data_IF_984087808474
#
_entry.id   IF_984087808474
#
_cell.length_a   1.000
_cell.length_b   1.000
_cell.length_c   1.000
_cell.angle_alpha   90.00
_cell.angle_beta   90.00
_cell.angle_gamma   90.00
#
_symmetry.space_group_name_H-M   'P 1'
#
loop_
_entity.id
_entity.type
_entity.pdbx_description
1 polymer ?
#
# COMPACT_ATOMS: atom_id res chain seq x y z
N UNK A 1 -0.69 -27.49 -14.96
CA UNK A 1 -1.88 -26.98 -13.69
C UNK A 1 -0.38 -27.38 -12.56
N UNK A 2 -0.12 -25.85 -12.04
CA UNK A 2 0.73 -25.60 -10.90
C UNK A 2 -0.26 -26.39 -9.60
N UNK A 3 1.01 -26.85 -8.88
CA UNK A 3 0.53 -27.86 -7.57
C UNK A 3 0.40 -26.95 -6.57
N UNK A 4 -0.78 -27.57 -5.56
CA UNK A 4 -1.18 -27.04 -4.18
C UNK A 4 0.06 -27.11 -3.65
N UNK A 5 -0.34 -25.10 -2.67
CA UNK A 5 1.15 -25.18 -1.97
C UNK A 5 0.62 -24.84 -0.80
N UNK A 6 1.15 -25.11 0.48
CA UNK A 6 0.96 -24.72 1.51
C UNK A 6 1.28 -23.14 1.98
N UNK A 7 0.47 -22.28 2.37
CA UNK A 7 0.45 -20.84 2.06
C UNK A 7 0.16 -20.48 3.71
N UNK A 8 0.89 -19.49 4.14
CA UNK A 8 0.93 -18.71 5.84
C UNK A 8 0.67 -16.97 5.46
N UNK A 9 -0.39 -16.62 6.35
CA UNK A 9 -0.68 -15.12 6.06
C UNK A 9 -0.72 -14.86 6.93
N UNK A 10 0.38 -13.98 7.45
CA UNK A 10 0.67 -13.01 8.75
C UNK A 10 0.19 -11.56 8.60
N UNK A 11 -0.51 -11.48 9.75
CA UNK A 11 -1.31 -10.41 9.58
C UNK A 11 -2.91 -10.88 8.97
N UNK A 12 -3.77 -10.45 9.51
CA UNK A 12 -5.15 -10.90 9.42
C UNK A 12 -6.16 -8.79 9.18
N UNK A 13 -5.17 -7.83 8.76
CA UNK A 13 -6.18 -6.57 9.04
C UNK A 13 -6.06 -6.77 7.57
N UNK A 14 -6.20 -5.36 7.25
CA UNK A 14 -6.87 -4.85 5.63
C UNK A 14 -6.24 -5.50 4.84
N UNK A 15 -5.09 -5.60 4.94
CA UNK A 15 -4.66 -6.63 3.76
C UNK A 15 -4.50 -7.94 3.64
N UNK A 16 -4.29 -8.36 4.99
CA UNK A 16 -3.89 -10.10 5.08
C UNK A 16 -5.21 -10.86 4.70
N UNK A 17 -6.61 -10.09 5.02
CA UNK A 17 -7.71 -11.41 5.00
C UNK A 17 -7.76 -11.14 3.33
N UNK A 18 -8.14 -9.76 2.53
CA UNK A 18 -8.33 -10.33 1.12
C UNK A 18 -7.34 -11.00 0.21
N UNK A 19 -5.93 -11.07 0.61
CA UNK A 19 -4.92 -11.61 -0.22
C UNK A 19 -5.38 -13.24 0.68
N UNK A 20 -5.79 -13.61 1.92
CA UNK A 20 -5.85 -14.47 2.42
C UNK A 20 -6.86 -15.19 1.67
N UNK A 21 -8.21 -14.79 1.73
CA UNK A 21 -9.29 -15.15 0.71
C UNK A 21 -9.08 -15.32 -0.76
N UNK A 22 -8.37 -14.80 -1.29
CA UNK A 22 -7.85 -15.11 -2.98
C UNK A 22 -6.76 -16.27 -2.85
N UNK A 23 -5.90 -16.40 -1.83
CA UNK A 23 -5.14 -17.50 -2.18
C UNK A 23 -5.37 -18.56 -2.11
N UNK A 24 -6.78 -18.59 -1.00
CA UNK A 24 -7.39 -19.70 -0.50
C UNK A 24 -8.29 -20.50 -1.65
N UNK A 25 -8.66 -19.64 -2.82
CA UNK A 25 -9.16 -20.39 -3.46
C UNK A 25 -8.69 -21.50 -4.98
N UNK A 26 -7.00 -21.26 -4.53
CA UNK A 26 -6.19 -22.74 -4.91
C UNK A 26 -5.41 -23.64 -3.88
N UNK A 27 -4.99 -23.11 -2.93
CA UNK A 27 -3.90 -23.20 -2.35
C UNK A 27 -4.75 -23.90 -0.75
N UNK A 28 -3.99 -24.58 -0.02
CA UNK A 28 -3.94 -24.76 1.43
C UNK A 28 -3.57 -23.63 2.17
N UNK A 29 -4.31 -22.72 3.08
CA UNK A 29 -4.00 -21.58 3.94
C UNK A 29 -3.93 -21.38 5.10
N UNK A 30 -3.00 -20.99 5.68
CA UNK A 30 -3.38 -20.61 7.56
C UNK A 30 -3.93 -19.09 7.52
N UNK A 31 -4.06 -18.76 7.94
CA UNK A 31 -3.90 -17.53 8.91
C UNK A 31 -3.02 -17.32 9.70
N UNK A 32 -2.56 -16.66 10.17
CA UNK A 32 -1.83 -16.17 11.51
C UNK A 32 -1.66 -14.46 11.88
N UNK A 33 -2.68 -14.26 12.94
CA UNK A 33 -2.52 -13.20 13.64
C UNK A 33 -1.95 -12.48 14.91
N UNK A 34 -1.70 -11.88 15.28
CA UNK A 34 -1.32 -10.99 16.79
C UNK A 34 -0.72 -12.71 17.75
N UNK A 35 -1.21 -13.57 17.50
CA UNK A 35 -0.70 -14.82 18.73
C UNK A 35 0.11 -15.99 17.16
N UNK A 36 1.07 -16.52 17.75
CA UNK A 36 1.72 -17.50 16.91
C UNK A 36 1.04 -18.86 16.77
N UNK A 37 0.82 -19.42 15.67
CA UNK A 37 -0.20 -21.11 15.18
C UNK A 37 0.28 -21.61 16.59
N UNK A 38 -0.77 -22.02 17.23
CA UNK A 38 -0.66 -23.33 18.37
C UNK A 38 -0.62 -24.67 17.63
N UNK A 39 -0.38 -25.11 16.28
CA UNK A 39 -0.01 -26.28 15.49
C UNK A 39 0.82 -25.83 14.70
N UNK A 40 1.75 -27.13 14.51
CA UNK A 40 3.14 -26.77 13.73
C UNK A 40 2.68 -26.94 12.52
N UNK A 41 2.71 -25.60 11.48
CA UNK A 41 2.87 -25.98 10.06
C UNK A 41 4.08 -26.04 9.11
N UNK A 42 3.48 -27.62 8.48
CA UNK A 42 4.46 -27.97 8.17
C UNK A 42 4.79 -27.69 6.38
N UNK A 43 5.62 -27.97 6.03
CA UNK A 43 6.02 -27.33 4.27
C UNK A 43 5.56 -26.06 3.89
N UNK A 44 5.92 -25.23 4.51
CA UNK A 44 5.36 -23.93 4.07
C UNK A 44 5.92 -23.75 2.74
N UNK A 45 5.20 -23.39 1.69
CA UNK A 45 6.08 -22.74 0.54
C UNK A 45 6.13 -21.50 0.75
N UNK A 46 5.11 -21.07 0.88
CA UNK A 46 4.83 -19.10 0.44
C UNK A 46 4.34 -19.02 2.47
N UNK A 47 5.37 -17.72 2.43
CA UNK A 47 4.20 -16.68 3.46
C UNK A 47 4.27 -15.58 3.23
N UNK A 48 3.31 -15.09 3.23
CA UNK A 48 2.99 -13.25 3.10
C UNK A 48 2.61 -12.60 4.16
N UNK A 49 3.55 -11.95 4.05
CA UNK A 49 3.52 -10.58 5.42
C UNK A 49 3.08 -9.55 5.09
N UNK A 50 1.87 -9.34 5.92
CA UNK A 50 0.47 -8.38 5.75
C UNK A 50 0.22 -7.46 7.12
N UNK A 51 1.49 -7.81 7.91
CA UNK A 51 1.47 -6.54 9.23
C UNK A 51 1.70 -5.03 8.53
N UNK A 52 1.26 -4.18 10.07
CA UNK A 52 2.06 -2.49 9.07
C UNK A 52 3.91 -2.93 9.93
N UNK A 53 4.29 -1.62 8.78
CA UNK A 53 5.72 -1.79 8.94
C UNK A 53 5.98 -0.95 10.05
N UNK A 54 5.12 0.24 10.61
CA UNK A 54 5.45 1.06 11.99
C UNK A 54 5.12 0.17 13.29
N UNK A 55 5.32 -1.22 13.66
CA UNK A 55 5.74 -2.17 14.55
C UNK A 55 6.97 -2.02 14.71
N UNK A 56 7.65 -2.28 16.20
CA UNK A 56 9.22 -1.52 16.32
C UNK A 56 9.88 -2.41 16.27
N UNK A 57 10.12 -3.83 15.29
CA UNK A 57 10.85 -3.99 14.86
C UNK A 57 10.93 -5.08 13.31
N UNK A 58 9.98 -4.42 12.85
CA UNK A 58 9.32 -4.97 11.43
C UNK A 58 9.89 -6.53 10.90
N UNK A 59 11.65 -5.83 10.72
CA UNK A 59 12.86 -7.17 10.43
C UNK A 59 12.80 -8.24 11.32
N UNK A 60 13.26 -7.90 12.52
CA UNK A 60 13.29 -8.95 13.59
C UNK A 60 11.75 -9.98 13.73
N UNK A 61 10.80 -9.23 13.76
CA UNK A 61 9.76 -9.69 13.52
C UNK A 61 9.14 -10.54 12.24
N UNK A 62 9.87 -10.08 10.99
CA UNK A 62 9.29 -11.06 9.92
C UNK A 62 10.60 -12.47 10.17
N UNK A 63 11.44 -12.11 10.43
CA UNK A 63 12.85 -12.90 10.51
C UNK A 63 12.70 -14.17 11.41
N UNK A 64 11.58 -13.45 12.55
CA UNK A 64 11.37 -14.47 13.82
C UNK A 64 10.32 -15.34 13.41
N UNK A 65 8.80 -14.69 12.40
CA UNK A 65 8.21 -15.68 11.44
C UNK A 65 8.44 -16.59 10.34
N UNK A 66 9.59 -16.01 9.82
CA UNK A 66 10.16 -17.30 8.98
C UNK A 66 11.14 -18.18 9.47
N UNK A 67 12.09 -18.04 10.73
CA UNK A 67 12.71 -19.19 11.66
C UNK A 67 11.16 -20.04 11.90
N UNK A 68 10.20 -19.22 12.49
CA UNK A 68 9.40 -20.46 13.29
C UNK A 68 8.35 -21.71 12.04
N UNK A 69 7.90 -20.72 10.94
CA UNK A 69 7.11 -21.30 9.77
C UNK A 69 8.08 -22.01 8.49
N UNK A 70 9.31 -21.73 8.44
CA UNK A 70 10.16 -22.41 7.35
C UNK A 70 10.14 -22.29 5.91
N UNK A 71 9.24 -21.07 5.98
CA UNK A 71 8.92 -20.72 4.44
C UNK A 71 9.64 -20.90 3.36
N UNK A 72 9.47 -21.73 2.28
CA UNK A 72 10.45 -21.64 1.12
C UNK A 72 10.49 -20.45 0.30
N UNK A 73 9.42 -19.69 0.29
CA UNK A 73 9.56 -18.29 -0.27
C UNK A 73 8.95 -17.19 0.79
N UNK A 74 9.24 -16.10 1.04
CA UNK A 74 8.62 -15.07 1.62
C UNK A 74 8.27 -14.12 0.91
N UNK A 75 6.66 -13.48 1.52
CA UNK A 75 6.09 -12.34 0.03
C UNK A 75 5.98 -11.36 1.06
N UNK A 76 6.73 -10.05 0.62
CA UNK A 76 5.95 -8.74 1.99
C UNK A 76 5.19 -7.79 1.14
N UNK A 77 3.86 -7.62 1.60
CA UNK A 77 2.75 -7.54 1.16
C UNK A 77 2.50 -5.45 1.88
N UNK A 78 3.51 -5.66 3.02
CA UNK A 78 3.08 -4.32 3.64
C UNK A 78 3.71 -3.59 3.01
N UNK A 79 3.23 -2.20 2.72
CA UNK A 79 3.80 -0.56 2.40
C UNK A 79 5.31 -0.36 3.40
N UNK A 80 6.53 -0.82 2.90
CA UNK A 80 7.48 -0.86 3.66
C UNK A 80 8.69 0.12 3.40
N UNK A 81 9.78 0.80 4.00
CA UNK A 81 10.82 1.78 4.00
C UNK A 81 11.87 0.74 2.69
N UNK A 82 12.55 1.94 2.02
CA UNK A 82 13.25 1.28 0.94
C UNK A 82 14.25 0.29 1.34
N UNK A 83 14.57 -0.57 1.27
CA UNK A 83 16.15 -1.70 1.57
C UNK A 83 14.92 -2.58 2.45
N UNK A 84 14.20 -2.73 2.96
CA UNK A 84 13.35 -3.39 4.44
C UNK A 84 13.30 -5.14 3.74
N UNK A 85 13.24 -5.09 2.72
CA UNK A 85 12.87 -6.57 2.14
C UNK A 85 14.26 -6.74 1.47
N UNK A 86 15.64 -6.52 1.50
CA UNK A 86 16.98 -6.61 1.47
C UNK A 86 17.69 -6.88 2.98
N UNK A 87 16.97 -6.51 4.02
CA UNK A 87 17.47 -6.74 5.25
C UNK A 87 17.02 -7.74 5.73
N UNK A 88 15.80 -7.87 5.54
CA UNK A 88 15.00 -9.41 5.63
C UNK A 88 15.77 -10.49 5.34
N UNK A 89 16.23 -10.14 4.03
CA UNK A 89 16.83 -11.38 2.98
C UNK A 89 18.40 -11.62 3.85
N UNK A 90 19.06 -10.86 4.16
CA UNK A 90 20.56 -10.42 4.72
C UNK A 90 20.51 -11.34 6.05
N UNK A 91 19.83 -10.52 6.81
CA UNK A 91 18.94 -11.44 8.07
C UNK A 91 18.82 -12.52 7.96
N UNK A 92 18.04 -13.19 7.35
CA UNK A 92 17.86 -15.15 7.57
C UNK A 92 18.35 -16.18 6.42
N UNK A 93 19.31 -15.44 4.87
CA UNK A 93 19.57 -15.87 4.37
C UNK A 93 18.71 -16.79 2.99
N UNK A 94 17.50 -16.16 3.01
CA UNK A 94 16.16 -16.55 2.92
C UNK A 94 15.57 -16.34 1.56
N UNK A 95 14.43 -16.98 1.11
CA UNK A 95 14.44 -15.90 -0.31
C UNK A 95 13.22 -14.90 0.13
N UNK A 96 13.56 -13.76 -0.22
CA UNK A 96 12.60 -12.93 0.40
C UNK A 96 11.99 -11.71 -0.92
N UNK A 97 10.69 -11.24 -1.31
CA UNK A 97 10.63 -10.57 -2.20
C UNK A 97 9.64 -9.43 -1.94
N UNK A 98 9.42 -8.57 -2.12
CA UNK A 98 8.21 -7.19 -2.40
C UNK A 98 7.33 -7.38 -3.07
N UNK A 99 6.09 -7.39 -2.69
CA UNK A 99 4.80 -7.29 -3.58
C UNK A 99 4.15 -6.35 -2.84
N UNK A 100 3.90 -5.09 -2.96
CA UNK A 100 2.84 -4.30 -2.11
C UNK A 100 1.71 -4.21 -2.74
N UNK A 101 0.82 -4.15 -2.04
CA UNK A 101 -1.06 -4.28 -2.22
C UNK A 101 -1.02 -2.94 -2.52
N UNK A 102 -2.14 -2.82 -3.76
CA UNK A 102 -2.44 -1.88 -4.37
C UNK A 102 -4.15 -1.63 -4.32
N UNK A 103 -4.75 -0.50 -4.33
CA UNK A 103 -6.16 -0.56 -4.17
C UNK A 103 -6.73 -0.17 -2.64
N UNK A 104 -7.89 0.30 -2.44
CA UNK A 104 -8.51 0.91 -1.58
C UNK A 104 -9.04 -0.35 -0.27
N UNK A 105 -8.90 0.20 0.59
CA UNK A 105 -9.31 -1.11 1.56
C UNK A 105 -10.54 -1.24 1.60
N UNK A 106 -11.86 -0.87 1.51
CA UNK A 106 -13.44 -1.73 1.25
C UNK A 106 -13.30 -1.92 0.05
N UNK A 107 -12.50 -2.11 -1.04
CA UNK A 107 -12.61 -3.12 -2.22
C UNK A 107 -10.97 -3.77 -2.52
N UNK A 108 -10.71 -3.88 -1.69
CA UNK A 108 -9.04 -4.56 -1.84
C UNK A 108 -8.89 -5.72 -2.45
N UNK A 109 -9.96 -6.69 -2.19
CA UNK A 109 -10.17 -8.22 -3.30
C UNK A 109 -10.62 -7.77 -4.44
N UNK A 110 -11.24 -6.84 -4.92
CA UNK A 110 -11.50 -6.70 -6.31
C UNK A 110 -10.50 -6.21 -6.82
N UNK A 111 -9.78 -4.73 -6.49
CA UNK A 111 -8.62 -4.19 -6.84
C UNK A 111 -7.32 -4.87 -7.13
N UNK A 112 -6.94 -6.00 -6.09
CA UNK A 112 -5.93 -7.05 -6.08
C UNK A 112 -6.24 -8.04 -7.66
N UNK A 113 -7.21 -8.12 -7.53
CA UNK A 113 -7.66 -8.88 -8.70
C UNK A 113 -7.57 -8.10 -10.09
N UNK A 114 -8.05 -7.43 -10.32
CA UNK A 114 -7.76 -5.99 -11.49
C UNK A 114 -6.70 -5.31 -11.60
N UNK A 115 -5.71 -5.04 -10.97
CA UNK A 115 -4.84 -4.32 -10.64
C UNK A 115 -3.19 -5.11 -11.26
N UNK A 116 -2.49 -4.64 -11.74
CA UNK A 116 -1.04 -5.69 -11.95
C UNK A 116 -0.42 -5.60 -10.57
N UNK A 117 -0.49 -6.95 -9.93
CA UNK A 117 0.27 -7.73 -8.56
C UNK A 117 2.18 -7.04 -9.42
N UNK A 118 2.87 -6.26 -8.97
CA UNK A 118 4.08 -5.76 -9.25
C UNK A 118 5.10 -6.63 -8.00
N UNK A 119 5.70 -7.90 -8.59
CA UNK A 119 6.89 -8.15 -7.60
C UNK A 119 8.44 -7.56 -7.90
N UNK A 120 9.22 -7.19 -6.98
CA UNK A 120 10.46 -6.86 -7.04
C UNK A 120 11.06 -8.10 -6.03
N UNK A 121 12.14 -8.08 -6.57
CA UNK A 121 13.20 -10.00 -6.27
C UNK A 121 14.26 -9.47 -6.60
N UNK A 122 15.26 -10.19 -5.37
CA UNK A 122 16.63 -9.53 -5.67
C UNK A 122 17.74 -10.60 -6.37
N UNK A 123 16.72 -11.74 -6.91
CA UNK A 123 17.08 -12.59 -7.81
C UNK A 123 15.81 -12.76 -8.93
N UNK A 124 16.43 -12.96 -10.47
CA UNK A 124 14.97 -13.43 -10.92
C UNK A 124 14.22 -14.87 -10.57
N UNK A 125 14.93 -15.83 -10.29
CA UNK A 125 14.02 -17.28 -9.00
C UNK A 125 12.93 -16.92 -8.69
N UNK A 126 13.44 -16.22 -7.47
CA UNK A 126 12.60 -15.68 -6.23
C UNK A 126 11.27 -14.61 -7.26
N UNK A 127 11.56 -14.04 -8.36
CA UNK A 127 10.81 -12.95 -8.80
C UNK A 127 9.62 -13.80 -9.63
N UNK A 128 9.93 -14.88 -10.46
CA UNK A 128 9.58 -15.75 -11.19
C UNK A 128 8.60 -16.40 -10.34
N UNK A 129 9.02 -17.31 -9.13
CA UNK A 129 8.33 -18.21 -8.37
C UNK A 129 7.18 -16.77 -7.37
N UNK A 130 7.56 -15.83 -7.58
CA UNK A 130 6.39 -15.27 -6.79
C UNK A 130 4.81 -14.84 -7.62
N UNK A 131 5.36 -14.95 -8.53
CA UNK A 131 4.85 -14.27 -9.95
C UNK A 131 3.81 -14.83 -10.18
N UNK A 132 4.27 -16.50 -10.37
CA UNK A 132 3.55 -17.40 -10.67
C UNK A 132 2.79 -18.19 -9.72
N UNK A 133 3.03 -17.98 -8.53
CA UNK A 133 2.06 -17.96 -7.08
C UNK A 133 0.87 -17.18 -7.37
N UNK A 134 1.34 -15.58 -7.52
CA UNK A 134 0.18 -14.62 -7.60
C UNK A 134 -0.84 -14.99 -8.68
N UNK A 135 -0.15 -15.73 -9.99
CA UNK A 135 -0.56 -15.79 -11.41
C UNK A 135 -1.98 -17.17 -11.41
N UNK A 136 -0.98 -18.05 -10.53
CA UNK A 136 -1.74 -19.43 -9.87
C UNK A 136 -3.46 -18.76 -9.44
N UNK A 137 -3.56 -17.36 -8.64
CA UNK A 137 -4.89 -17.14 -8.35
C UNK A 137 -5.84 -16.29 -8.79
N UNK A 138 -5.81 -16.15 -10.38
CA UNK A 138 -5.69 -15.19 -11.60
C UNK A 138 -5.40 -13.91 -10.99
N UNK A 139 -4.39 -13.42 -10.68
CA UNK A 139 -3.71 -12.19 -10.66
C UNK A 139 -2.99 -11.69 -11.60
N UNK A 140 -2.92 -10.64 -12.20
CA UNK A 140 -1.66 -10.30 -13.21
C UNK A 140 -0.34 -10.04 -12.55
N UNK A 141 0.75 -10.07 -13.07
CA UNK A 141 2.01 -9.51 -12.43
C UNK A 141 3.00 -8.89 -13.12
N UNK A 142 4.11 -7.72 -12.87
CA UNK A 142 4.68 -7.20 -13.37
C UNK A 142 6.21 -7.51 -12.72
N UNK A 143 7.16 -8.37 -12.76
CA UNK A 143 8.55 -7.94 -12.10
C UNK A 143 8.97 -6.50 -12.37
N UNK A 144 10.03 -6.57 -11.21
CA UNK A 144 10.44 -5.36 -11.71
C UNK A 144 11.77 -5.57 -10.81
N UNK A 145 12.90 -4.75 -11.18
CA UNK A 145 14.62 -4.99 -11.22
C UNK A 145 14.65 -4.93 -9.60
N UNK A 146 14.49 -4.87 -8.77
CA UNK A 146 14.61 -5.15 -7.47
C UNK A 146 13.60 -4.82 -6.55
N UNK A 147 13.45 -5.38 -4.74
CA UNK A 147 12.64 -5.12 -4.14
C UNK A 147 12.22 -3.45 -3.88
N UNK A 148 13.71 -2.63 -4.02
CA UNK A 148 13.62 -1.34 -3.47
C UNK A 148 12.97 -0.59 -4.91
N UNK A 149 12.78 -1.16 -5.86
CA UNK A 149 11.88 -0.45 -6.99
C UNK A 149 10.56 -0.71 -6.68
N UNK A 150 10.35 -1.70 -6.31
CA UNK A 150 8.88 -1.75 -5.68
C UNK A 150 8.42 -1.01 -4.65
N UNK A 151 9.02 -0.93 -3.81
CA UNK A 151 8.78 0.01 -2.26
C UNK A 151 9.11 1.28 -2.41
N UNK A 152 9.99 1.83 -3.27
CA UNK A 152 9.93 3.15 -3.78
C UNK A 152 8.83 3.16 -4.63
N UNK A 153 8.45 2.64 -5.78
CA UNK A 153 6.99 2.87 -6.44
C UNK A 153 5.83 2.85 -5.44
N UNK A 154 5.88 2.18 -4.38
CA UNK A 154 4.63 2.12 -3.27
C UNK A 154 4.69 3.24 -3.08
N UNK A 155 5.65 3.63 -2.44
CA UNK A 155 5.97 5.50 -1.23
C UNK A 155 5.28 6.27 -2.56
N UNK A 156 5.91 5.97 -3.56
CA UNK A 156 5.77 7.83 -4.31
C UNK A 156 4.48 7.66 -5.11
N UNK A 157 4.08 6.54 -5.47
CA UNK A 157 2.73 6.56 -6.17
C UNK A 157 1.34 6.84 -4.97
N UNK A 158 1.55 6.57 -3.86
CA UNK A 158 0.73 7.21 -2.45
C UNK A 158 0.96 8.61 -2.10
N UNK A 159 2.49 8.91 -2.01
CA UNK A 159 2.22 10.11 -1.91
C UNK A 159 2.47 11.49 -2.97
N UNK A 160 2.10 11.01 -4.14
CA UNK A 160 1.26 11.72 -5.95
C UNK A 160 0.27 11.80 -5.50
N UNK A 161 -0.50 11.09 -4.75
CA UNK A 161 -1.70 11.12 -4.67
C UNK A 161 -2.27 11.83 -3.42
N UNK A 162 -1.49 11.72 -2.29
CA UNK A 162 -1.37 13.00 -1.44
C UNK A 162 -1.10 14.43 -1.84
N UNK A 163 -0.33 14.52 -3.06
CA UNK A 163 0.15 16.05 -3.52
C UNK A 163 -1.13 16.46 -4.70
N UNK A 164 -2.09 15.57 -4.90
CA UNK A 164 -2.69 16.40 -5.98
C UNK A 164 -3.90 16.48 -4.74
N UNK A 165 -4.45 15.86 -3.53
CA UNK A 165 -5.80 16.38 -2.63
C UNK A 165 -4.93 17.52 -1.83
N UNK A 166 -3.26 17.80 -1.69
CA UNK A 166 -2.40 19.13 -0.97
C UNK A 166 -2.77 20.32 -2.16
N UNK A 167 -2.84 20.11 -3.46
CA UNK A 167 -3.39 21.10 -4.36
C UNK A 167 -4.49 21.47 -4.19
N UNK A 168 -5.16 20.26 -4.35
CA UNK A 168 -7.05 21.06 -4.61
C UNK A 168 -7.34 21.66 -2.99
N UNK A 169 -6.63 20.91 -1.87
CA UNK A 169 -6.53 22.79 -0.87
C UNK A 169 -6.05 23.52 -1.10
N UNK A 170 -5.16 23.71 -1.62
CA UNK A 170 -4.75 24.86 -2.26
C UNK A 170 -5.33 25.95 -2.86
N UNK A 171 -6.34 25.15 -3.99
CA UNK A 171 -7.00 26.12 -5.14
C UNK A 171 -8.24 26.37 -4.03
N UNK A 172 -8.45 25.20 -2.94
CA UNK A 172 -9.82 25.88 -1.90
C UNK A 172 -9.35 27.10 -1.25
N UNK A 173 -8.57 27.49 -0.99
CA UNK A 173 -8.14 28.20 0.06
C UNK A 173 -8.08 29.77 -1.04
N UNK A 174 -7.64 29.69 -2.15
CA UNK A 174 -7.93 30.73 -3.50
C UNK A 174 -9.25 31.35 -3.45
N UNK A 175 -10.17 30.11 -3.49
CA UNK A 175 -11.56 30.37 -3.99
C UNK A 175 -11.80 31.18 -2.95
N UNK A 176 -11.55 30.43 -1.79
CA UNK A 176 -12.62 31.21 -0.43
C UNK A 176 -11.93 33.05 -0.10
N UNK A 177 -10.50 33.01 -0.38
CA UNK A 177 -10.17 34.56 -0.71
C UNK A 177 -10.93 35.01 -1.71
N UNK A 178 -11.06 34.58 -2.51
CA UNK A 178 -11.73 35.28 -4.19
C UNK A 178 -12.92 35.40 -4.19
N UNK A 179 -13.99 34.56 -3.33
CA UNK A 179 -15.28 34.50 -2.96
C UNK A 179 -15.90 32.95 -4.17
N UNK A 180 -14.71 32.55 -4.89
CA UNK A 180 -14.83 31.83 -5.82
C UNK A 180 -15.71 30.10 -5.72
N UNK A 181 -16.52 29.29 -5.74
CA UNK A 181 -17.12 28.28 -5.70
C UNK A 181 -15.26 27.20 -5.91
N UNK A 182 -15.16 26.15 -5.66
CA UNK A 182 -13.84 25.36 -5.81
C UNK A 182 -14.43 24.12 -7.09
N UNK A 183 -15.88 23.77 -7.00
CA UNK A 183 -16.55 23.16 -8.44
C UNK A 183 -16.10 23.29 -9.56
N UNK A 184 -16.79 24.98 -9.75
CA UNK A 184 -16.62 25.97 -10.70
C UNK A 184 -14.78 26.34 -11.28
N UNK A 185 -14.39 26.39 -10.81
CA UNK A 185 -12.90 26.64 -10.93
C UNK A 185 -12.32 25.24 -11.40
N UNK A 186 -12.61 24.26 -10.46
CA UNK A 186 -11.74 22.82 -10.91
C UNK A 186 -12.30 21.99 -11.76
N UNK A 187 -13.17 22.58 -12.51
CA UNK A 187 -14.21 22.24 -13.94
C UNK A 187 -13.30 22.59 -15.05
N UNK A 188 -12.49 23.73 -14.71
CA UNK A 188 -11.69 24.27 -15.90
C UNK A 188 -10.68 23.00 -16.35
N UNK A 189 -10.05 22.54 -15.04
CA UNK A 189 -9.29 21.32 -15.81
C UNK A 189 -9.68 19.99 -16.60
N UNK A 190 -11.09 19.99 -16.43
CA UNK A 190 -11.67 18.94 -17.52
C UNK A 190 -11.72 19.30 -18.67
N UNK A 191 -11.44 17.95 -19.89
CA UNK A 191 -11.07 17.49 -20.90
C UNK A 191 -9.77 18.14 -21.45
N UNK A 192 -8.83 18.16 -20.41
CA UNK A 192 -7.63 18.54 -20.68
C UNK A 192 -6.81 17.31 -20.68
N UNK A 193 -6.55 16.82 -22.07
CA UNK A 193 -5.71 15.13 -21.99
C UNK A 193 -4.40 15.05 -21.16
N UNK A 194 -3.95 16.24 -20.74
CA UNK A 194 -2.64 15.80 -20.50
C UNK A 194 -3.03 15.74 -18.82
N UNK A 195 -4.29 15.68 -18.04
CA UNK A 195 -4.37 15.54 -16.96
C UNK A 195 -4.84 14.32 -16.40
N UNK A 196 -4.62 14.07 -15.41
CA UNK A 196 -5.37 13.02 -14.63
C UNK A 196 -6.85 13.00 -15.18
N UNK A 197 -7.43 12.25 -15.30
CA UNK A 197 -9.01 12.31 -15.33
C UNK A 197 -9.81 11.82 -14.09
N UNK A 198 -9.32 12.18 -13.34
CA UNK A 198 -9.99 12.07 -11.88
C UNK A 198 -9.34 13.77 -11.32
N UNK A 199 -10.79 14.52 -10.73
CA UNK A 199 -10.83 15.37 -10.13
C UNK A 199 -10.49 15.33 -8.41
N UNK A 200 -9.64 15.27 -8.13
CA UNK A 200 -9.32 15.45 -6.51
C UNK A 200 -10.32 16.27 -5.58
N UNK A 201 -10.67 16.27 -4.66
CA UNK A 201 -11.66 17.24 -3.22
C UNK A 201 -10.44 18.07 -2.24
N UNK A 202 -10.45 18.92 -2.13
CA UNK A 202 -10.10 19.30 -0.69
C UNK A 202 -10.27 18.87 0.48
N UNK A 203 -10.53 17.58 1.08
CA UNK A 203 -10.96 16.55 1.94
C UNK A 203 -8.99 17.51 3.00
N UNK A 204 -9.17 16.83 3.97
CA UNK A 204 -8.28 16.30 5.16
C UNK A 204 -8.09 14.94 4.69
N UNK A 205 -6.25 15.06 4.19
CA UNK A 205 -5.62 13.91 4.35
C UNK A 205 -5.53 13.21 5.70
N UNK A 206 -6.12 12.27 5.80
CA UNK A 206 -6.05 10.92 6.90
C UNK A 206 -5.93 10.06 6.42
N UNK A 207 -6.11 8.87 7.72
CA UNK A 207 -5.90 7.49 7.27
C UNK A 207 -4.27 6.76 7.40
N UNK A 208 -3.94 5.67 7.04
CA UNK A 208 -2.95 5.03 7.19
C UNK A 208 -1.75 5.40 6.20
N UNK A 209 -2.49 5.79 5.02
CA UNK A 209 -1.47 5.46 4.06
C UNK A 209 -0.74 6.63 3.22
N UNK A 210 -1.45 7.71 3.39
CA UNK A 210 -0.49 8.82 2.86
C UNK A 210 0.25 9.74 3.23
N UNK A 211 0.09 9.77 4.92
CA UNK A 211 0.64 10.60 6.08
C UNK A 211 1.64 9.48 6.29
N UNK A 212 1.75 8.02 6.42
CA UNK A 212 2.56 6.96 6.95
C UNK A 212 3.69 6.81 5.85
N UNK A 213 3.12 6.91 4.29
CA UNK A 213 4.29 6.90 3.56
C UNK A 213 5.28 8.32 3.04
N UNK A 214 4.53 9.37 3.73
CA UNK A 214 5.35 10.86 3.33
C UNK A 214 6.51 10.62 4.85
N UNK A 215 5.88 10.18 5.94
CA UNK A 215 6.98 9.97 7.18
C UNK A 215 7.90 9.14 6.56
N UNK A 216 7.83 7.84 5.99
CA UNK A 216 8.53 6.55 5.72
C UNK A 216 9.80 7.31 4.34
N UNK A 217 9.20 8.41 3.54
CA UNK A 217 9.87 9.36 2.46
C UNK A 217 10.62 9.91 2.76
N UNK A 218 10.10 10.83 3.91
CA UNK A 218 11.23 11.72 4.19
C UNK A 218 12.65 11.81 5.33
N UNK A 219 12.27 10.24 5.90
CA UNK A 219 13.82 9.53 5.98
C UNK A 219 15.04 9.71 5.03
N UNK A 220 14.83 9.36 3.92
CA UNK A 220 15.66 9.43 2.78
C UNK A 220 15.85 10.50 2.42
N UNK A 221 14.85 11.49 2.45
CA UNK A 221 15.00 12.92 2.12
C UNK A 221 13.88 13.90 2.12
N UNK A 222 14.87 15.08 2.53
CA UNK A 222 14.14 16.11 3.63
C UNK A 222 13.80 16.65 2.16
N UNK A 223 12.78 16.92 1.28
CA UNK A 223 11.87 17.08 0.45
C UNK A 223 11.24 18.29 0.32
N UNK A 224 11.01 19.52 -0.35
CA UNK A 224 10.38 20.74 -0.07
C UNK A 224 8.88 20.16 -0.43
N UNK A 225 8.95 19.70 -1.20
CA UNK A 225 7.27 18.75 -1.70
C UNK A 225 6.77 17.97 -0.58
N UNK A 226 7.47 16.91 -0.06
CA UNK A 226 6.53 16.30 1.08
C UNK A 226 6.54 17.43 2.69
N UNK A 227 7.05 18.99 2.57
CA UNK A 227 6.87 19.13 3.75
C UNK A 227 6.22 20.72 2.91
N UNK A 228 5.37 20.58 1.82
CA UNK A 228 4.48 21.14 1.25
C UNK A 228 3.20 20.79 1.44
N UNK A 229 3.34 18.99 1.24
CA UNK A 229 2.20 18.29 1.33
C UNK A 229 1.52 18.44 3.26
N UNK A 230 2.40 18.10 4.00
CA UNK A 230 1.99 18.10 5.35
C UNK A 230 1.64 19.80 5.75
N UNK A 231 2.58 21.20 5.63
CA UNK A 231 2.22 22.19 5.39
C UNK A 231 0.29 22.45 5.10
N UNK A 232 0.16 22.32 3.77
CA UNK A 232 -0.97 22.29 3.62
C UNK A 232 -2.37 21.45 3.99
N UNK A 233 -2.04 19.95 4.34
CA UNK A 233 -3.12 19.34 4.99
C UNK A 233 -3.30 19.76 6.79
N UNK A 234 -2.00 20.14 7.16
CA UNK A 234 -2.13 21.45 8.25
C UNK A 234 -3.26 22.37 8.78
N UNK A 235 -2.68 23.44 7.45
CA UNK A 235 -4.31 24.58 7.27
C UNK A 235 -5.13 23.99 7.13
N UNK A 236 -5.44 22.79 6.47
CA UNK A 236 -6.85 22.80 6.30
C UNK A 236 -7.25 21.88 7.18
N UNK A 237 -6.73 20.98 8.17
CA UNK A 237 -6.97 20.90 9.40
C UNK A 237 -7.79 21.78 10.45
N UNK A 238 -6.62 22.74 10.33
CA UNK A 238 -6.73 23.86 11.65
C UNK A 238 -8.37 24.36 11.07
N UNK A 239 -8.13 24.96 10.13
CA UNK A 239 -9.34 25.59 9.06
C UNK A 239 -10.72 24.28 8.91
N UNK A 240 -10.99 23.20 9.39
CA UNK A 240 -11.75 22.63 9.78
C UNK A 240 -12.42 22.86 11.20
N UNK A 241 -11.17 22.65 11.86
CA UNK A 241 -11.35 22.74 13.44
C UNK A 241 -12.08 24.18 13.65
N UNK A 242 -11.82 25.23 12.93
CA UNK A 242 -12.78 26.45 13.11
C UNK A 242 -13.79 26.51 12.47
N UNK A 243 -14.27 25.45 11.90
CA UNK A 243 -15.77 25.60 11.30
C UNK A 243 -16.24 24.45 12.00
N UNK A 244 -15.94 24.40 12.81
CA UNK A 244 -16.53 23.14 14.18
C UNK A 244 -16.98 21.37 13.09
N UNK A 245 -16.42 21.62 11.82
CA UNK A 245 -16.51 19.79 11.56
C UNK A 245 -14.79 19.13 12.45
N UNK A 246 -15.42 18.53 13.18
CA UNK A 246 -14.42 17.48 13.51
C UNK A 246 -13.82 16.65 12.21
N UNK A 247 -12.43 16.89 12.43
CA UNK A 247 -11.25 16.30 11.47
C UNK A 247 -11.82 14.44 11.87
N UNK A 248 -13.12 13.80 11.63
CA UNK A 248 -13.09 12.88 10.68
C UNK A 248 -12.61 12.22 10.36
N UNK A 249 -11.65 10.86 10.05
CA UNK A 249 -11.25 10.29 9.07
C UNK A 249 -12.06 9.67 8.03
N UNK A 250 -13.09 10.64 7.13
CA UNK A 250 -13.61 10.14 5.86
C UNK A 250 -12.27 10.85 4.74
N UNK A 251 -11.69 9.48 4.55
CA UNK A 251 -11.10 9.92 3.36
C UNK A 251 -12.52 10.22 2.16
N UNK A 252 -12.43 11.42 1.70
CA UNK A 252 -13.88 12.06 0.94
C UNK A 252 -14.38 11.17 0.09
N UNK A 253 -15.91 11.55 0.06
CA UNK A 253 -16.38 10.34 -0.87
C UNK A 253 -15.54 9.95 -2.24
N UNK A 254 -15.50 8.78 -2.72
CA UNK A 254 -14.85 8.30 -3.79
C UNK A 254 -15.18 8.79 -4.93
N UNK A 255 -13.86 9.66 -5.51
CA UNK A 255 -14.38 10.36 -6.68
C UNK A 255 -14.47 9.34 -8.01
N UNK A 256 -14.61 8.16 -8.07
CA UNK A 256 -14.82 7.32 -9.22
C UNK A 256 -16.24 7.35 -9.43
N UNK A 257 -17.34 7.16 -7.69
CA UNK A 257 -18.82 6.96 -7.54
C UNK A 257 -19.78 7.88 -8.02
N UNK A 258 -18.87 8.96 -8.30
CA UNK A 258 -19.75 9.97 -9.04
C UNK A 258 -20.03 10.50 -10.48
N UNK A 259 -19.83 9.07 -10.81
CA UNK A 259 -20.23 8.77 -12.45
C UNK A 259 -21.14 7.13 -12.53
N UNK A 260 -22.45 7.44 -12.22
CA UNK A 260 -23.16 6.76 -12.34
C UNK A 260 -25.04 7.72 -13.10
#
# INVERSE_FOLDING_TARGET
>A
MSETQTVVVVGLGEVGKPILEIVSRRHKVVGVDVAPPTERIKAVDVMHVCYPFEIEDFVGQTARYMKLLGPSLTIINSTVAVGTTRAVADRTGAAVVHSPVRGKHVRMLEELLSYTKFVGAMDPVSGERAAKHFESVGMKTRILSSPEATELAKLTETTFFGLMIAWAQEVERYCDQLGQEYDEIASFYEGIGFFPPVKYFPGVIGGHCVMANIDILSKLDQSEILKAIRSSNRKKIEREARRGKTAGAQLGADPLTARA
#
